data_IF_923888089034
#
_entry.id   IF_923888089034
#
_cell.length_a   1.000
_cell.length_b   1.000
_cell.length_c   1.000
_cell.angle_alpha   90.00
_cell.angle_beta   90.00
_cell.angle_gamma   90.00
#
_symmetry.space_group_name_H-M   'P 1'
#
loop_
_entity.id
_entity.type
_entity.pdbx_description
1 polymer ?
#
# COMPACT_ATOMS: atom_id res chain seq x y z
N UNK A 1 12.09 2.86 -9.41
CA UNK A 1 11.45 3.33 -9.06
C UNK A 1 9.77 2.89 -9.53
N UNK A 2 8.83 2.85 -8.75
CA UNK A 2 7.90 2.84 -9.12
C UNK A 2 6.67 3.67 -9.56
N UNK A 3 5.88 4.22 -10.41
CA UNK A 3 5.06 5.31 -10.62
C UNK A 3 4.54 4.99 -10.93
N UNK A 4 2.60 5.00 -10.75
CA UNK A 4 1.47 4.89 -10.89
C UNK A 4 1.28 6.15 -11.13
N UNK A 5 0.79 6.55 -12.47
CA UNK A 5 0.13 7.99 -12.75
C UNK A 5 -0.97 7.65 -13.57
N UNK A 6 -1.93 8.63 -13.42
CA UNK A 6 -3.43 9.03 -14.04
C UNK A 6 -3.17 10.58 -14.37
N UNK A 7 -4.31 10.48 -15.35
CA UNK A 7 -4.95 12.15 -15.73
C UNK A 7 -6.79 12.00 -15.50
N UNK A 8 -6.96 11.83 -14.66
CA UNK A 8 -8.37 11.52 -13.89
C UNK A 8 -8.41 13.40 -13.15
N UNK A 9 -9.57 13.02 -12.22
CA UNK A 9 -9.75 14.87 -11.95
C UNK A 9 -8.86 15.06 -10.85
N UNK A 10 -8.15 14.69 -10.47
CA UNK A 10 -6.80 14.69 -8.79
C UNK A 10 -7.79 15.21 -8.15
N UNK A 11 -6.96 15.92 -6.93
CA UNK A 11 -7.50 15.88 -5.38
C UNK A 11 -6.97 17.38 -5.06
N UNK A 12 -8.22 18.32 -4.57
CA UNK A 12 -7.63 19.48 -3.68
C UNK A 12 -6.53 18.99 -2.22
N UNK A 13 -6.44 20.23 -2.05
CA UNK A 13 -5.64 20.28 -0.60
C UNK A 13 -6.78 19.13 0.62
N UNK A 14 -7.61 19.88 0.45
CA UNK A 14 -8.91 19.54 1.27
C UNK A 14 -9.45 17.90 0.73
N UNK A 15 -9.28 17.19 -0.05
CA UNK A 15 -9.38 16.19 -0.74
C UNK A 15 -8.22 15.29 -0.26
N UNK A 16 -7.26 15.51 -0.39
CA UNK A 16 -5.79 15.23 0.22
C UNK A 16 -6.09 14.61 1.40
N UNK A 17 -6.36 15.47 2.91
CA UNK A 17 -6.56 15.31 3.83
C UNK A 17 -7.73 14.55 4.51
N UNK A 18 -9.01 14.34 3.55
CA UNK A 18 -10.06 13.77 4.12
C UNK A 18 -9.86 12.61 3.12
N UNK A 19 -9.40 12.32 2.66
CA UNK A 19 -9.40 10.85 1.82
C UNK A 19 -8.83 9.99 2.31
N UNK A 20 -7.13 10.96 2.77
CA UNK A 20 -5.92 9.53 2.93
C UNK A 20 -5.43 9.89 4.27
N UNK A 21 -5.90 10.70 4.98
CA UNK A 21 -5.61 11.62 6.13
C UNK A 21 -6.73 10.72 7.20
N UNK A 22 -7.57 10.36 7.16
CA UNK A 22 -8.47 9.72 7.58
C UNK A 22 -8.01 8.20 7.94
N UNK A 23 -7.42 7.89 7.40
CA UNK A 23 -6.84 6.02 7.88
C UNK A 23 -5.61 6.34 8.24
N UNK A 24 -4.11 7.27 8.05
CA UNK A 24 -3.46 7.31 8.94
C UNK A 24 -3.96 7.86 10.72
N UNK A 25 -5.21 8.28 10.45
CA UNK A 25 -6.20 8.07 12.26
C UNK A 25 -6.69 6.83 12.41
N UNK A 26 -7.15 6.13 11.94
CA UNK A 26 -7.65 4.71 12.18
C UNK A 26 -7.22 3.90 12.60
N UNK A 27 -5.81 4.03 11.72
CA UNK A 27 -4.76 3.01 12.12
C UNK A 27 -5.25 1.30 11.09
N UNK A 28 -4.44 1.07 10.77
CA UNK A 28 -4.29 -0.07 9.78
C UNK A 28 -5.10 -1.55 9.96
N UNK A 29 -4.82 -0.88 11.53
CA UNK A 29 -5.53 -2.15 12.55
C UNK A 29 -7.02 -2.34 12.53
N UNK A 30 -7.84 -1.70 12.14
CA UNK A 30 -9.22 -1.27 12.54
C UNK A 30 -9.60 -2.02 11.12
N UNK A 31 -8.40 -1.55 10.00
CA UNK A 31 -9.00 -1.93 7.96
C UNK A 31 -8.67 -3.74 8.72
N UNK A 32 -7.77 -3.94 8.82
CA UNK A 32 -6.89 -5.21 9.66
C UNK A 32 -7.99 -6.19 10.32
N UNK A 33 -8.87 -5.57 11.43
CA UNK A 33 -9.79 -6.54 11.98
C UNK A 33 -11.15 -6.63 11.29
N UNK A 34 -11.40 -5.78 9.79
CA UNK A 34 -12.61 -5.39 9.16
C UNK A 34 -12.35 -6.87 8.02
N UNK A 35 -11.24 -6.79 7.66
CA UNK A 35 -10.60 -7.71 6.59
C UNK A 35 -10.45 -9.45 7.13
N UNK A 36 -10.09 -9.52 8.25
CA UNK A 36 -10.12 -10.24 8.94
C UNK A 36 -11.66 -11.45 9.39
N UNK A 37 -12.30 -10.38 9.58
CA UNK A 37 -13.67 -10.78 10.02
C UNK A 37 -14.50 -10.59 8.07
N UNK A 38 -14.03 -10.16 7.40
CA UNK A 38 -14.76 -10.42 6.25
C UNK A 38 -14.69 -12.53 5.58
N UNK A 39 -15.45 -12.40 5.02
CA UNK A 39 -15.78 -13.35 4.11
C UNK A 39 -14.96 -12.71 2.18
N UNK A 40 -14.39 -13.89 2.04
CA UNK A 40 -13.48 -14.01 0.58
C UNK A 40 -14.05 -13.03 -0.29
N UNK A 41 -15.28 -13.35 -0.35
CA UNK A 41 -16.16 -12.11 -1.70
C UNK A 41 -16.04 -10.66 -1.00
N UNK A 42 -16.44 -10.29 0.04
CA UNK A 42 -16.58 -9.35 1.05
C UNK A 42 -15.12 -8.82 0.84
N UNK A 43 -13.97 -9.80 1.15
CA UNK A 43 -12.73 -9.28 1.27
C UNK A 43 -12.47 -8.21 -0.09
N UNK A 44 -12.18 -9.32 -1.04
CA UNK A 44 -12.15 -8.55 -2.67
C UNK A 44 -12.89 -7.44 -2.85
N UNK A 45 -13.99 -7.46 -2.39
CA UNK A 45 -14.99 -6.43 -2.70
C UNK A 45 -14.80 -4.85 -1.77
N UNK A 46 -14.50 -5.10 -0.77
CA UNK A 46 -13.64 -4.44 -0.05
C UNK A 46 -12.72 -3.91 -0.37
N UNK A 47 -11.86 -4.66 -1.02
CA UNK A 47 -10.73 -4.17 -1.47
C UNK A 47 -10.73 -3.69 -2.81
N UNK A 48 -12.10 -3.51 -3.53
CA UNK A 48 -12.20 -2.93 -4.81
C UNK A 48 -12.90 -1.39 -4.18
N UNK A 49 -13.50 -1.43 -3.21
CA UNK A 49 -14.57 -0.08 -3.24
C UNK A 49 -14.61 0.48 -2.42
N UNK A 50 -13.34 0.16 -1.35
CA UNK A 50 -13.29 1.37 -0.36
C UNK A 50 -11.93 2.13 -0.60
N UNK A 51 -11.07 2.04 -1.86
CA UNK A 51 -10.34 3.03 -2.37
C UNK A 51 -9.19 2.28 -1.37
N UNK A 52 -9.46 1.38 -0.62
CA UNK A 52 -8.72 0.64 0.37
C UNK A 52 -7.17 0.00 -0.45
N UNK A 53 -7.35 0.23 -2.01
CA UNK A 53 -5.71 -0.47 -2.90
C UNK A 53 -4.83 0.41 -2.64
N UNK A 54 -5.06 1.89 -2.27
CA UNK A 54 -3.94 2.73 -1.91
C UNK A 54 -3.04 1.73 -0.62
N UNK A 55 -4.03 1.75 -0.02
CA UNK A 55 -3.20 1.41 1.44
C UNK A 55 -2.13 -0.13 1.22
N UNK A 56 -2.70 -0.80 0.19
CA UNK A 56 -1.65 -1.91 0.27
C UNK A 56 -0.37 -1.55 -0.34
N UNK A 57 -0.30 -0.77 -0.93
CA UNK A 57 0.98 -0.31 -0.88
C UNK A 57 1.73 0.30 -0.02
N UNK A 58 1.57 0.57 1.36
CA UNK A 58 2.22 0.24 2.48
C UNK A 58 3.01 -1.12 3.16
N UNK A 59 2.28 -2.00 2.64
CA UNK A 59 2.71 -3.66 2.20
C UNK A 59 3.80 -3.36 1.69
N UNK A 60 4.36 -3.21 1.15
CA UNK A 60 5.78 -2.94 0.11
C UNK A 60 6.34 -1.95 0.27
N UNK A 61 6.03 -1.06 0.66
CA UNK A 61 7.03 0.24 1.14
C UNK A 61 7.08 0.87 2.63
N UNK A 62 8.09 1.69 2.81
CA UNK A 62 7.79 2.35 4.10
C UNK A 62 7.34 3.51 3.74
N UNK A 63 7.32 4.64 2.63
CA UNK A 63 6.81 5.42 2.20
C UNK A 63 6.28 5.71 0.91
N UNK A 64 5.30 6.14 1.15
CA UNK A 64 4.32 7.06 -0.35
C UNK A 64 4.44 7.89 -0.19
N UNK A 65 4.19 8.35 -1.67
CA UNK A 65 4.55 10.25 -2.05
C UNK A 65 3.37 9.85 -2.80
N UNK A 66 2.03 11.07 -3.10
CA UNK A 66 1.24 11.25 -3.57
C UNK A 66 1.58 12.84 -4.39
N UNK A 67 1.49 12.84 -5.90
CA UNK A 67 1.32 14.41 -5.80
C UNK A 67 -0.21 14.37 -6.79
N UNK A 68 -1.12 14.87 -6.81
CA UNK A 68 -2.27 15.22 -7.05
C UNK A 68 -2.26 16.64 -7.60
N UNK A 69 -2.97 17.02 -8.88
CA UNK A 69 -3.23 18.22 -9.22
C UNK A 69 -4.81 18.25 -9.71
N UNK A 70 -5.65 19.22 -9.01
CA UNK A 70 -6.75 18.86 -9.57
C UNK A 70 -6.88 20.73 -10.28
N UNK A 71 -8.22 20.62 -10.94
CA UNK A 71 -8.40 22.43 -11.71
C UNK A 71 -8.61 23.49 -10.89
N UNK A 72 -9.34 23.31 -9.90
CA UNK A 72 -9.48 23.89 -8.65
C UNK A 72 -8.92 24.56 -7.67
N UNK A 73 -7.22 23.82 -8.00
CA UNK A 73 -6.41 24.05 -6.67
C UNK A 73 -5.05 23.84 -7.32
N UNK A 74 -4.13 24.39 -6.72
CA UNK A 74 -2.48 23.96 -7.09
C UNK A 74 -2.11 22.29 -7.14
N UNK A 75 -0.97 22.14 -7.45
CA UNK A 75 -0.29 20.80 -7.14
C UNK A 75 0.02 20.67 -5.81
N UNK A 76 -0.10 20.06 -5.04
CA UNK A 76 0.12 19.51 -3.82
C UNK A 76 0.62 17.31 -3.78
N UNK A 77 2.06 17.75 -2.99
CA UNK A 77 2.35 16.32 -2.67
C UNK A 77 2.14 16.24 -1.53
N UNK A 78 1.38 15.40 -0.90
CA UNK A 78 1.19 14.28 -0.19
C UNK A 78 1.61 13.05 0.31
N UNK A 79 2.54 13.11 1.64
CA UNK A 79 3.74 12.36 1.81
C UNK A 79 3.24 11.21 3.26
N UNK A 80 3.79 10.51 3.68
CA UNK A 80 3.63 9.46 4.59
C UNK A 80 4.28 8.35 4.69
N UNK A 81 4.41 7.71 5.72
CA UNK A 81 5.26 6.85 6.57
C UNK A 81 4.31 5.57 6.88
N UNK A 82 2.96 5.98 6.96
CA UNK A 82 2.23 5.09 6.85
C UNK A 82 1.83 5.07 9.12
N UNK A 83 2.72 6.34 9.83
CA UNK A 83 2.57 6.25 10.59
C UNK A 83 1.86 8.12 10.66
N UNK A 84 2.92 8.89 10.15
CA UNK A 84 2.03 10.77 10.35
C UNK A 84 2.19 10.33 8.44
N UNK A 85 1.50 11.77 8.30
CA UNK A 85 1.66 12.37 6.66
C UNK A 85 1.93 13.88 6.93
N UNK A 86 2.29 13.91 6.02
CA UNK A 86 2.31 15.63 5.65
C UNK A 86 1.67 16.37 3.96
N UNK A 87 1.99 17.49 3.88
CA UNK A 87 0.88 17.99 2.91
C UNK A 87 1.55 18.84 2.55
N UNK A 88 2.60 19.57 1.52
CA UNK A 88 2.98 20.68 0.98
C UNK A 88 3.02 21.39 -0.94
N UNK A 89 2.65 22.43 -1.10
CA UNK A 89 2.34 23.00 -2.46
C UNK A 89 3.73 22.29 -3.22
N UNK A 90 3.57 21.38 -4.03
CA UNK A 90 4.70 21.56 -5.14
C UNK A 90 5.19 22.13 -5.85
N UNK A 91 6.48 22.58 -5.00
CA UNK A 91 7.61 23.59 -5.35
C UNK A 91 7.75 23.49 -6.94
N UNK A 92 8.00 22.47 -7.76
CA UNK A 92 8.00 22.61 -9.33
C UNK A 92 6.62 23.24 -9.94
N UNK A 93 5.55 23.37 -9.43
CA UNK A 93 4.11 24.40 -9.69
C UNK A 93 3.59 22.96 -10.18
N UNK A 94 2.92 23.56 -11.60
CA UNK A 94 1.66 22.47 -12.03
C UNK A 94 2.56 21.57 -13.31
N UNK A 95 3.20 20.44 -12.71
CA UNK A 95 3.71 19.32 -13.43
C UNK A 95 2.91 18.50 -14.16
N UNK A 96 1.76 17.74 -13.66
CA UNK A 96 0.96 17.08 -13.75
C UNK A 96 -0.25 17.78 -14.99
N UNK A 97 -0.47 18.88 -15.30
CA UNK A 97 -1.46 19.45 -15.84
C UNK A 97 -3.39 19.66 -14.82
N UNK A 98 -3.67 17.94 -14.83
CA UNK A 98 -4.89 17.33 -13.90
C UNK A 98 -4.34 16.10 -13.89
N UNK A 99 -4.60 15.27 -12.78
CA UNK A 99 -4.37 13.95 -12.03
C UNK A 99 -3.24 13.67 -11.15
N UNK A 100 -3.27 12.78 -10.70
CA UNK A 100 -2.75 11.61 -9.20
C UNK A 100 -1.29 10.98 -10.15
N UNK A 101 -0.13 11.28 -9.44
CA UNK A 101 0.49 10.25 -9.45
C UNK A 101 1.02 9.54 -8.28
N UNK A 102 1.29 8.40 -8.00
CA UNK A 102 1.28 7.72 -6.94
C UNK A 102 2.94 7.08 -7.18
N UNK A 103 3.35 7.10 -5.70
CA UNK A 103 5.16 6.66 -5.69
C UNK A 103 5.63 5.86 -4.61
N UNK A 104 5.27 4.56 -4.53
CA UNK A 104 5.92 3.60 -2.99
C UNK A 104 7.17 4.12 -3.46
N UNK A 105 8.16 4.36 -1.91
CA UNK A 105 9.61 3.51 -1.89
C UNK A 105 9.47 2.12 -1.62
N UNK A 106 9.81 1.21 -2.84
CA UNK A 106 9.89 -0.56 -2.38
C UNK A 106 10.85 -0.52 -1.59
N UNK A 107 11.01 -1.34 -0.77
CA UNK A 107 11.68 -2.03 0.43
C UNK A 107 12.85 -2.73 -0.44
N UNK A 108 13.67 -2.45 -0.73
CA UNK A 108 14.34 -4.05 -1.31
C UNK A 108 14.72 -4.81 -0.44
N UNK A 109 14.53 -5.11 0.86
CA UNK A 109 14.70 -6.42 1.83
C UNK A 109 13.67 -7.26 1.65
N UNK A 110 12.54 -6.70 1.38
CA UNK A 110 11.54 -7.65 1.23
C UNK A 110 11.28 -8.80 0.17
N UNK A 111 12.11 -8.61 -1.14
CA UNK A 111 12.29 -9.83 -1.86
C UNK A 111 13.42 -10.02 -1.39
N UNK A 112 14.39 -9.98 -0.37
CA UNK A 112 14.95 -10.76 0.15
C UNK A 112 14.70 -12.10 0.63
N UNK A 113 13.78 -11.35 1.49
CA UNK A 113 12.86 -12.36 2.96
C UNK A 113 11.89 -13.83 2.18
N UNK A 114 11.30 -13.15 0.77
CA UNK A 114 10.00 -13.91 0.24
C UNK A 114 10.84 -14.91 -0.32
N UNK A 115 11.77 -14.69 -1.14
CA UNK A 115 12.85 -15.73 -1.43
C UNK A 115 13.69 -16.89 -0.56
N UNK A 116 13.99 -16.08 0.68
CA UNK A 116 14.38 -16.68 1.44
C UNK A 116 13.78 -17.78 2.67
N UNK A 117 12.36 -17.76 2.73
CA UNK A 117 11.70 -18.16 2.90
C UNK A 117 10.78 -19.30 1.95
N UNK A 118 10.58 -19.56 0.48
CA UNK A 118 10.84 -20.41 -0.54
C UNK A 118 11.86 -21.08 0.02
N UNK A 119 12.80 -21.36 0.38
CA UNK A 119 13.85 -22.27 0.36
C UNK A 119 13.94 -23.20 1.43
N UNK A 120 12.64 -22.87 2.85
CA UNK A 120 13.07 -23.85 3.79
C UNK A 120 11.62 -24.56 4.33
N UNK A 121 11.02 -24.34 3.31
CA UNK A 121 9.68 -25.76 3.64
C UNK A 121 10.00 -26.84 2.50
N UNK A 122 10.72 -28.17 2.61
CA UNK A 122 11.15 -29.28 2.60
C UNK A 122 11.72 -29.88 2.88
N UNK A 123 11.45 -29.97 4.69
CA UNK A 123 11.99 -31.17 4.97
C UNK A 123 10.98 -32.20 6.45
N UNK A 124 9.69 -32.75 5.24
CA UNK A 124 9.07 -33.63 6.02
C UNK A 124 10.06 -34.77 6.88
N UNK A 125 10.23 -35.29 7.83
CA UNK A 125 10.82 -36.13 8.40
C UNK A 125 10.37 -38.02 7.76
N UNK A 126 10.63 -38.60 7.04
CA UNK A 126 10.41 -39.58 6.82
C UNK A 126 10.37 -40.40 7.65
N UNK A 127 8.84 -41.00 7.94
CA UNK A 127 9.02 -42.07 9.16
C UNK A 127 9.81 -43.45 8.49
N UNK A 128 10.72 -43.89 9.44
CA UNK A 128 11.61 -45.04 10.10
C UNK A 128 10.90 -46.12 10.71
N UNK A 129 10.41 -47.05 9.61
CA UNK A 129 9.74 -47.98 10.03
C UNK A 129 10.31 -49.43 9.03
N UNK A 130 11.01 -50.53 9.59
CA UNK A 130 11.13 -51.69 9.00
C UNK A 130 12.73 -51.99 9.17
N UNK A 131 13.25 -53.18 9.80
CA UNK A 131 12.84 -53.79 10.42
C UNK A 131 13.84 -54.94 10.98
N UNK A 132 13.02 -55.86 11.24
CA UNK A 132 14.83 -57.26 11.84
C UNK A 132 15.14 -57.50 11.17
N UNK A 133 16.32 -58.19 11.19
CA UNK A 133 17.11 -59.85 11.04
C UNK A 133 18.13 -59.97 11.83
N UNK A 134 18.41 -60.97 12.43
CA UNK A 134 19.38 -61.71 13.06
C UNK A 134 20.10 -61.33 14.22
#
# INVERSE_FOLDING_TARGET
MLHITDTGIGMTKSDLVNNLGTIAKSGTSEFFEMLSNADASTANDLIGQFGVGFYSSFLVSERVVVTSKHNADKQYIWESDSAEFSITEDPRGDTLLRGTTVRPTLQLCLLSAVLLLDMNITATPRLQHKGDMK
#
